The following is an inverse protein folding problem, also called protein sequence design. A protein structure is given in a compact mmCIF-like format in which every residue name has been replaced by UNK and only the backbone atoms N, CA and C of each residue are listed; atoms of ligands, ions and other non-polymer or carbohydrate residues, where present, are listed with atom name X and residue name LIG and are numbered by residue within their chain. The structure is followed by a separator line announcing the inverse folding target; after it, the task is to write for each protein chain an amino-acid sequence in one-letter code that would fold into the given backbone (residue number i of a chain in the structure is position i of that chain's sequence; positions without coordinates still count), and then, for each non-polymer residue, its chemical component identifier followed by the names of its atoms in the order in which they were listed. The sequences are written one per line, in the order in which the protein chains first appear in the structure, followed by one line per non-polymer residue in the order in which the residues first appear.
data_IF_447038599347
#
_entry.id   IF_447038599347
#
_cell.length_a   1.000
_cell.length_b   1.000
_cell.length_c   1.000
_cell.angle_alpha   90.00
_cell.angle_beta   90.00
_cell.angle_gamma   90.00
#
_symmetry.space_group_name_H-M   'P 1'
#
loop_
_entity.id
_entity.type
_entity.pdbx_description
1 polymer ?
2 non-polymer ?
3 non-polymer ?
4 non-polymer ?
5 non-polymer ?
6 water ?
#
# COMPACT_ATOMS: atom_id res chain seq x y z
N UNK A 1 7.43 10.01 -7.92
CA UNK A 1 8.04 10.98 -6.98
C UNK A 1 8.18 10.35 -5.60
N UNK A 2 8.82 11.09 -4.70
CA UNK A 2 9.11 10.56 -3.38
C UNK A 2 7.85 10.48 -2.51
N UNK A 3 6.79 11.20 -2.85
CA UNK A 3 5.53 11.12 -2.07
C UNK A 3 4.52 10.10 -2.65
N UNK A 4 4.92 9.33 -3.65
CA UNK A 4 4.08 8.23 -4.17
C UNK A 4 3.54 7.39 -3.00
N UNK A 5 2.28 7.02 -3.09
CA UNK A 5 1.66 6.19 -2.06
C UNK A 5 0.49 5.43 -2.64
N UNK A 6 0.06 4.38 -1.94
CA UNK A 6 -1.06 3.57 -2.38
C UNK A 6 -2.09 3.46 -1.27
N UNK A 7 -3.37 3.49 -1.67
CA UNK A 7 -4.47 3.16 -0.78
C UNK A 7 -4.82 1.69 -0.91
N UNK A 8 -4.63 0.94 0.17
CA UNK A 8 -4.87 -0.51 0.16
C UNK A 8 -6.18 -0.87 0.83
N UNK A 9 -6.75 0.08 1.56
CA UNK A 9 -7.92 -0.16 2.41
C UNK A 9 -7.69 -1.08 3.58
N UNK A 10 -6.44 -1.48 3.81
CA UNK A 10 -6.15 -2.41 4.89
C UNK A 10 -6.32 -1.75 6.26
N UNK A 11 -6.11 -0.43 6.32
CA UNK A 11 -6.36 0.33 7.57
C UNK A 11 -7.83 0.74 7.80
N UNK A 12 -8.72 0.39 6.87
CA UNK A 12 -10.13 0.67 7.04
C UNK A 12 -10.83 -0.56 7.61
N UNK A 13 -12.10 -0.42 7.98
CA UNK A 13 -12.85 -1.52 8.62
C UNK A 13 -14.12 -1.90 7.83
N UNK A 14 -14.42 -3.19 7.81
CA UNK A 14 -15.62 -3.71 7.13
C UNK A 14 -16.88 -2.94 7.53
N UNK A 15 -17.64 -2.45 6.54
CA UNK A 15 -18.89 -1.75 6.80
C UNK A 15 -18.83 -0.26 7.07
N UNK A 16 -17.62 0.28 7.08
CA UNK A 16 -17.40 1.71 7.25
C UNK A 16 -16.89 2.35 6.00
N UNK A 17 -17.07 3.67 5.88
CA UNK A 17 -16.45 4.44 4.82
C UNK A 17 -14.95 4.35 5.06
N UNK A 18 -14.17 4.35 3.99
CA UNK A 18 -12.75 4.21 4.17
C UNK A 18 -12.13 5.35 4.96
N UNK A 19 -11.15 4.98 5.76
CA UNK A 19 -10.38 5.91 6.54
C UNK A 19 -9.66 6.86 5.55
N UNK A 20 -9.68 8.15 5.82
CA UNK A 20 -8.98 9.16 4.97
C UNK A 20 -9.60 9.42 3.61
N UNK A 21 -10.82 8.96 3.38
CA UNK A 21 -11.59 9.33 2.19
C UNK A 21 -12.87 9.96 2.68
N UNK A 22 -13.51 10.73 1.82
CA UNK A 22 -14.88 11.14 2.09
C UNK A 22 -15.80 10.56 1.03
N UNK A 23 -17.09 10.57 1.26
CA UNK A 23 -18.03 10.00 0.33
C UNK A 23 -19.22 10.94 0.20
N UNK A 24 -19.87 10.82 -0.95
CA UNK A 24 -21.15 11.45 -1.24
C UNK A 24 -22.14 10.40 -1.75
N UNK A 25 -23.28 10.31 -1.09
CA UNK A 25 -24.43 9.53 -1.58
C UNK A 25 -25.31 10.45 -2.42
N UNK A 26 -24.89 10.82 -3.63
CA UNK A 26 -25.55 11.88 -4.34
C UNK A 26 -26.96 11.50 -4.80
N UNK A 27 -27.24 10.23 -5.08
CA UNK A 27 -28.60 9.85 -5.46
C UNK A 27 -29.54 9.86 -4.26
N UNK A 28 -28.99 9.74 -3.04
CA UNK A 28 -29.82 9.85 -1.83
C UNK A 28 -30.48 8.62 -1.31
N UNK A 29 -30.06 7.43 -1.71
CA UNK A 29 -30.68 6.18 -1.26
C UNK A 29 -30.06 5.56 0.02
N UNK A 30 -29.14 6.26 0.69
CA UNK A 30 -28.57 5.73 1.94
C UNK A 30 -27.62 4.55 1.75
N UNK A 31 -27.13 4.39 0.53
CA UNK A 31 -26.18 3.33 0.16
C UNK A 31 -25.04 3.96 -0.66
N UNK A 32 -23.79 3.65 -0.28
CA UNK A 32 -22.69 4.29 -0.93
C UNK A 32 -21.45 3.42 -0.84
N UNK A 33 -20.30 4.08 -0.94
CA UNK A 33 -19.02 3.37 -0.88
C UNK A 33 -18.69 2.90 0.55
N UNK A 34 -18.35 1.62 0.68
CA UNK A 34 -18.01 1.02 1.97
C UNK A 34 -16.80 0.12 1.80
N UNK A 35 -15.96 0.08 2.83
CA UNK A 35 -14.91 -0.92 2.91
C UNK A 35 -15.53 -2.27 3.20
N UNK A 36 -15.06 -3.29 2.48
CA UNK A 36 -15.43 -4.69 2.74
C UNK A 36 -14.17 -5.50 3.03
N UNK A 37 -14.28 -6.46 3.96
CA UNK A 37 -13.20 -7.39 4.25
C UNK A 37 -13.56 -8.83 3.86
N UNK A 38 -12.61 -9.51 3.23
CA UNK A 38 -12.75 -10.93 2.90
C UNK A 38 -12.88 -11.81 4.15
N UNK A 39 -12.44 -11.30 5.30
CA UNK A 39 -12.64 -12.01 6.58
C UNK A 39 -14.08 -11.94 7.09
N UNK A 40 -14.92 -11.12 6.46
CA UNK A 40 -16.33 -11.00 6.84
C UNK A 40 -17.30 -11.51 5.78
N UNK A 41 -16.90 -11.47 4.51
CA UNK A 41 -17.75 -11.94 3.42
C UNK A 41 -17.08 -13.09 2.71
N UNK A 42 -17.70 -14.25 2.76
CA UNK A 42 -17.12 -15.45 2.17
C UNK A 42 -16.87 -15.28 0.67
N UNK A 43 -17.76 -14.54 -0.01
CA UNK A 43 -17.69 -14.38 -1.48
C UNK A 43 -16.55 -13.50 -1.98
N UNK A 44 -16.03 -12.68 -1.09
CA UNK A 44 -15.08 -11.65 -1.48
C UNK A 44 -13.61 -12.10 -1.36
N UNK A 45 -12.81 -11.79 -2.39
CA UNK A 45 -11.36 -11.82 -2.32
C UNK A 45 -10.83 -10.46 -2.77
N UNK A 46 -9.98 -9.86 -1.95
CA UNK A 46 -9.36 -8.57 -2.30
C UNK A 46 -8.26 -8.74 -3.31
N UNK A 47 -7.91 -7.63 -3.96
CA UNK A 47 -6.77 -7.66 -4.89
C UNK A 47 -5.48 -7.82 -4.09
N UNK A 48 -5.39 -7.07 -2.99
CA UNK A 48 -4.30 -7.21 -2.05
C UNK A 48 -4.80 -7.23 -0.61
N UNK A 49 -4.15 -7.99 0.27
CA UNK A 49 -4.62 -8.08 1.64
C UNK A 49 -6.03 -8.62 1.76
N UNK A 50 -6.78 -8.12 2.75
CA UNK A 50 -8.14 -8.61 2.97
C UNK A 50 -9.22 -7.61 2.56
N UNK A 51 -8.84 -6.34 2.39
CA UNK A 51 -9.84 -5.27 2.24
C UNK A 51 -9.93 -4.62 0.85
N UNK A 52 -11.15 -4.27 0.49
CA UNK A 52 -11.41 -3.44 -0.71
C UNK A 52 -12.35 -2.30 -0.34
N UNK A 53 -12.66 -1.43 -1.29
CA UNK A 53 -13.82 -0.54 -1.16
C UNK A 53 -14.86 -0.95 -2.23
N UNK A 54 -16.15 -0.73 -1.96
CA UNK A 54 -17.23 -1.31 -2.78
C UNK A 54 -18.35 -0.31 -2.91
N UNK A 55 -19.06 -0.41 -4.03
CA UNK A 55 -20.31 0.29 -4.26
C UNK A 55 -21.23 -0.64 -5.10
N UNK A 56 -22.48 -0.71 -4.72
CA UNK A 56 -23.43 -1.66 -5.30
C UNK A 56 -24.48 -1.01 -6.22
N UNK A 57 -24.81 -1.69 -7.33
CA UNK A 57 -26.04 -1.38 -8.08
C UNK A 57 -27.09 -2.47 -7.85
N UNK A 58 -26.74 -3.53 -7.12
CA UNK A 58 -27.71 -4.51 -6.56
C UNK A 58 -27.13 -4.97 -5.24
N UNK A 59 -27.92 -4.90 -4.17
CA UNK A 59 -27.48 -5.39 -2.85
C UNK A 59 -28.74 -5.76 -2.06
N UNK A 60 -29.24 -6.96 -2.32
CA UNK A 60 -30.52 -7.41 -1.77
C UNK A 60 -31.71 -6.82 -2.52
N UNK A 61 -31.45 -5.75 -3.27
CA UNK A 61 -32.44 -5.08 -4.10
C UNK A 61 -31.71 -4.24 -5.15
N UNK A 62 -32.41 -3.93 -6.23
CA UNK A 62 -31.86 -3.12 -7.33
C UNK A 62 -31.69 -1.67 -6.89
N UNK A 63 -30.60 -1.05 -7.34
CA UNK A 63 -30.22 0.34 -6.99
C UNK A 63 -29.86 1.13 -8.23
N UNK A 64 -29.91 2.45 -8.10
CA UNK A 64 -29.58 3.45 -9.11
C UNK A 64 -28.53 4.40 -8.51
N UNK A 65 -27.29 3.91 -8.38
CA UNK A 65 -26.33 4.72 -7.64
C UNK A 65 -25.84 5.99 -8.32
N UNK A 66 -25.44 6.93 -7.49
CA UNK A 66 -24.59 8.05 -7.87
C UNK A 66 -23.73 8.37 -6.66
N UNK A 67 -22.72 7.53 -6.49
CA UNK A 67 -21.93 7.48 -5.28
C UNK A 67 -20.51 7.95 -5.56
N UNK A 68 -20.04 8.96 -4.81
CA UNK A 68 -18.67 9.47 -4.94
C UNK A 68 -17.78 9.00 -3.79
N UNK A 69 -16.60 8.59 -4.17
CA UNK A 69 -15.52 8.26 -3.25
C UNK A 69 -14.39 9.26 -3.53
N UNK A 70 -14.05 10.08 -2.55
CA UNK A 70 -13.18 11.24 -2.73
C UNK A 70 -11.91 11.16 -1.87
N UNK A 71 -10.77 11.29 -2.54
CA UNK A 71 -9.47 11.19 -1.86
C UNK A 71 -9.24 12.36 -0.93
N UNK A 72 -8.20 12.21 -0.12
CA UNK A 72 -7.56 13.31 0.59
C UNK A 72 -6.91 14.24 -0.45
N UNK A 73 -6.43 15.39 0.02
CA UNK A 73 -5.65 16.30 -0.81
C UNK A 73 -4.39 15.59 -1.33
N UNK A 74 -4.35 15.40 -2.63
CA UNK A 74 -3.23 14.79 -3.35
C UNK A 74 -2.57 15.76 -4.33
N UNK A 75 -2.59 17.05 -3.99
CA UNK A 75 -1.96 18.06 -4.85
C UNK A 75 -0.55 17.60 -5.21
N UNK A 76 -0.25 17.59 -6.49
CA UNK A 76 1.02 17.04 -6.99
C UNK A 76 0.92 15.72 -7.74
N UNK A 77 -0.22 15.05 -7.58
CA UNK A 77 -0.46 13.79 -8.24
C UNK A 77 -0.55 14.01 -9.75
N UNK A 78 0.13 13.18 -10.52
CA UNK A 78 0.13 13.23 -11.95
C UNK A 78 -0.53 11.99 -12.57
N UNK A 79 -0.67 10.91 -11.79
CA UNK A 79 -1.19 9.63 -12.30
C UNK A 79 -1.93 8.95 -11.15
N UNK A 80 -3.06 8.29 -11.44
CA UNK A 80 -3.64 7.33 -10.50
C UNK A 80 -3.74 5.96 -11.23
N UNK A 81 -3.23 4.91 -10.59
CA UNK A 81 -3.32 3.57 -11.10
C UNK A 81 -4.11 2.78 -10.06
N UNK A 82 -4.98 1.88 -10.48
CA UNK A 82 -5.82 1.17 -9.53
C UNK A 82 -6.28 -0.12 -10.20
N UNK A 83 -6.90 -0.97 -9.39
CA UNK A 83 -7.51 -2.21 -9.85
C UNK A 83 -8.98 -2.22 -9.45
N UNK A 84 -9.84 -2.64 -10.37
CA UNK A 84 -11.24 -2.82 -10.10
C UNK A 84 -11.69 -4.23 -10.40
N UNK A 85 -12.80 -4.59 -9.80
CA UNK A 85 -13.42 -5.88 -10.06
C UNK A 85 -14.94 -5.71 -10.08
N UNK A 86 -15.60 -6.47 -10.94
CA UNK A 86 -17.05 -6.47 -11.01
C UNK A 86 -17.51 -7.94 -10.98
N UNK A 87 -18.81 -8.14 -10.86
CA UNK A 87 -19.39 -9.48 -11.02
C UNK A 87 -19.49 -9.74 -12.51
N UNK A 88 -18.69 -10.69 -13.02
CA UNK A 88 -18.60 -10.83 -14.47
C UNK A 88 -19.86 -11.43 -15.09
N UNK A 89 -20.80 -11.90 -14.27
CA UNK A 89 -22.11 -12.29 -14.74
C UNK A 89 -23.05 -11.14 -14.98
N UNK A 90 -22.77 -10.00 -14.34
CA UNK A 90 -23.55 -8.76 -14.44
C UNK A 90 -22.57 -7.60 -14.36
N UNK A 91 -21.78 -7.42 -15.42
CA UNK A 91 -20.54 -6.64 -15.25
C UNK A 91 -20.62 -5.12 -15.31
N UNK A 92 -21.66 -4.60 -15.91
CA UNK A 92 -21.72 -3.21 -16.35
C UNK A 92 -21.92 -2.14 -15.33
N UNK A 93 -21.11 -2.20 -14.27
CA UNK A 93 -21.18 -1.21 -13.21
C UNK A 93 -20.32 0.01 -13.56
N UNK A 94 -20.91 0.85 -14.37
CA UNK A 94 -20.31 2.04 -14.93
C UNK A 94 -19.72 2.93 -13.84
N UNK A 95 -18.52 3.45 -14.11
CA UNK A 95 -17.91 4.39 -13.19
C UNK A 95 -17.03 5.40 -13.90
N UNK A 96 -16.81 6.51 -13.24
CA UNK A 96 -15.90 7.54 -13.67
C UNK A 96 -14.79 7.77 -12.65
N UNK A 97 -13.64 8.21 -13.13
CA UNK A 97 -12.59 8.82 -12.31
C UNK A 97 -12.71 10.32 -12.63
N UNK A 98 -12.78 11.15 -11.59
CA UNK A 98 -12.93 12.58 -11.73
C UNK A 98 -11.89 13.31 -10.92
N UNK A 99 -11.66 14.56 -11.28
CA UNK A 99 -10.78 15.40 -10.51
C UNK A 99 -11.41 16.74 -10.15
N UNK A 100 -11.01 17.23 -8.97
CA UNK A 100 -11.30 18.61 -8.58
C UNK A 100 -9.99 19.32 -8.33
N UNK A 101 -9.99 20.61 -8.63
CA UNK A 101 -8.82 21.49 -8.43
C UNK A 101 -9.06 22.42 -7.24
N UNK A 102 -10.20 22.26 -6.59
CA UNK A 102 -10.66 23.25 -5.59
C UNK A 102 -11.16 22.58 -4.31
N UNK A 103 -12.44 22.18 -4.31
CA UNK A 103 -13.08 21.60 -3.15
C UNK A 103 -13.62 20.20 -3.40
N UNK A 104 -14.51 19.78 -2.52
CA UNK A 104 -14.99 18.40 -2.50
C UNK A 104 -16.51 18.30 -2.77
N UNK A 105 -17.14 19.39 -3.16
CA UNK A 105 -18.51 19.34 -3.59
C UNK A 105 -18.57 18.59 -4.92
N UNK A 106 -19.67 17.89 -5.20
CA UNK A 106 -19.80 17.14 -6.43
C UNK A 106 -19.52 18.02 -7.64
N UNK A 107 -19.98 19.27 -7.60
CA UNK A 107 -19.81 20.17 -8.74
C UNK A 107 -18.41 20.66 -8.97
N UNK A 108 -17.50 20.36 -8.04
CA UNK A 108 -16.11 20.76 -8.21
C UNK A 108 -15.38 19.74 -9.08
N UNK A 109 -16.01 18.58 -9.37
CA UNK A 109 -15.35 17.51 -10.11
C UNK A 109 -15.70 17.51 -11.62
N UNK A 110 -14.72 17.11 -12.39
CA UNK A 110 -14.91 16.87 -13.82
C UNK A 110 -14.31 15.50 -14.19
N UNK A 111 -15.00 14.84 -15.11
CA UNK A 111 -14.62 13.47 -15.52
C UNK A 111 -13.33 13.52 -16.31
N UNK A 112 -12.37 12.68 -15.95
CA UNK A 112 -11.17 12.51 -16.72
C UNK A 112 -11.08 11.11 -17.37
N UNK A 113 -11.87 10.15 -16.91
CA UNK A 113 -11.92 8.80 -17.48
C UNK A 113 -13.23 8.18 -17.07
N UNK A 114 -13.91 7.45 -17.95
CA UNK A 114 -15.03 6.63 -17.48
C UNK A 114 -15.25 5.47 -18.44
N UNK A 115 -15.87 4.40 -17.93
CA UNK A 115 -16.08 3.20 -18.69
C UNK A 115 -17.18 2.35 -18.08
N UNK A 116 -17.65 1.42 -18.89
CA UNK A 116 -18.59 0.43 -18.47
C UNK A 116 -17.85 -0.90 -18.55
N UNK A 117 -17.53 -1.51 -17.40
CA UNK A 117 -16.82 -2.78 -17.40
C UNK A 117 -17.47 -3.87 -18.23
N UNK A 118 -16.61 -4.68 -18.82
CA UNK A 118 -17.02 -5.85 -19.58
C UNK A 118 -17.02 -7.09 -18.72
N UNK A 119 -17.75 -8.11 -19.18
CA UNK A 119 -17.65 -9.41 -18.55
C UNK A 119 -18.25 -10.45 -19.46
N UNK A 120 -18.29 -11.68 -18.96
CA UNK A 120 -19.04 -12.75 -19.61
C UNK A 120 -20.44 -12.22 -19.96
N UNK A 121 -21.06 -11.46 -19.05
CA UNK A 121 -22.37 -10.86 -19.28
C UNK A 121 -23.35 -12.00 -19.39
N UNK A 122 -23.29 -12.84 -18.36
CA UNK A 122 -23.63 -14.24 -18.47
C UNK A 122 -24.64 -14.73 -17.45
N UNK A 123 -25.04 -13.89 -16.49
CA UNK A 123 -25.95 -14.30 -15.45
C UNK A 123 -25.20 -15.01 -14.34
N UNK A 124 -25.94 -15.74 -13.49
CA UNK A 124 -25.42 -16.38 -12.29
C UNK A 124 -25.98 -15.75 -11.02
N UNK A 125 -25.25 -15.92 -9.92
CA UNK A 125 -25.64 -15.38 -8.63
C UNK A 125 -25.20 -13.92 -8.51
N UNK A 126 -25.91 -13.15 -7.69
CA UNK A 126 -25.49 -11.80 -7.28
C UNK A 126 -25.18 -11.83 -5.81
N UNK A 127 -24.34 -10.90 -5.40
CA UNK A 127 -23.69 -10.94 -4.10
C UNK A 127 -23.90 -9.63 -3.40
N UNK A 128 -24.10 -9.70 -2.09
CA UNK A 128 -24.39 -8.51 -1.31
C UNK A 128 -23.91 -8.63 0.12
N UNK A 129 -24.33 -7.68 0.94
CA UNK A 129 -23.99 -7.69 2.36
C UNK A 129 -25.01 -8.49 3.18
N UNK A 130 -26.15 -8.83 2.56
CA UNK A 130 -27.19 -9.69 3.17
C UNK A 130 -27.42 -11.01 2.42
N UNK A 131 -26.74 -11.23 1.30
CA UNK A 131 -26.93 -12.48 0.55
C UNK A 131 -26.46 -13.69 1.36
N UNK A 132 -27.23 -14.76 1.31
CA UNK A 132 -26.97 -15.98 2.09
C UNK A 132 -25.56 -16.51 1.89
N UNK A 133 -24.91 -16.91 2.99
CA UNK A 133 -23.51 -17.32 2.98
C UNK A 133 -23.35 -18.80 2.61
N UNK A 134 -23.72 -19.15 1.37
CA UNK A 134 -23.68 -20.54 0.91
C UNK A 134 -22.35 -20.94 0.27
N UNK A 135 -21.35 -20.07 0.32
CA UNK A 135 -20.03 -20.41 -0.20
C UNK A 135 -19.72 -20.10 -1.65
N UNK A 136 -20.72 -19.65 -2.42
CA UNK A 136 -20.51 -19.24 -3.81
C UNK A 136 -19.61 -18.00 -3.88
N UNK A 137 -18.85 -17.90 -4.96
CA UNK A 137 -17.99 -16.72 -5.18
C UNK A 137 -18.16 -16.30 -6.60
N UNK A 138 -18.27 -14.98 -6.84
CA UNK A 138 -18.56 -14.53 -8.18
C UNK A 138 -17.39 -14.75 -9.10
N UNK A 139 -17.71 -14.84 -10.38
CA UNK A 139 -16.71 -14.72 -11.43
C UNK A 139 -16.38 -13.23 -11.39
N UNK A 140 -15.13 -12.92 -11.04
CA UNK A 140 -14.74 -11.52 -10.70
C UNK A 140 -13.22 -11.36 -10.81
N UNK A 141 -12.77 -10.84 -11.96
CA UNK A 141 -11.34 -10.69 -12.29
C UNK A 141 -10.88 -9.24 -11.97
N UNK A 142 -9.68 -9.06 -11.39
CA UNK A 142 -9.16 -7.68 -11.13
C UNK A 142 -8.49 -7.11 -12.36
N UNK A 143 -8.88 -5.88 -12.69
CA UNK A 143 -8.48 -5.21 -13.93
C UNK A 143 -7.71 -3.94 -13.61
N UNK A 144 -6.54 -3.75 -14.23
CA UNK A 144 -5.70 -2.59 -13.99
C UNK A 144 -6.12 -1.41 -14.88
N UNK A 145 -6.06 -0.21 -14.33
CA UNK A 145 -6.22 1.04 -15.08
C UNK A 145 -5.21 2.05 -14.62
N UNK A 146 -4.74 2.89 -15.53
CA UNK A 146 -3.82 3.98 -15.24
C UNK A 146 -4.39 5.22 -15.94
N UNK A 147 -4.68 6.25 -15.15
CA UNK A 147 -5.40 7.43 -15.62
C UNK A 147 -4.54 8.66 -15.37
N UNK A 148 -4.36 9.45 -16.42
CA UNK A 148 -3.59 10.68 -16.36
C UNK A 148 -4.38 11.73 -15.56
N UNK A 149 -3.71 12.45 -14.64
CA UNK A 149 -4.37 13.50 -13.87
C UNK A 149 -3.94 14.89 -14.36
N UNK A 150 -4.89 15.75 -14.72
CA UNK A 150 -4.56 17.09 -15.20
C UNK A 150 -3.79 17.88 -14.18
N UNK A 151 -2.95 18.79 -14.67
CA UNK A 151 -2.24 19.68 -13.79
C UNK A 151 -3.20 20.43 -12.89
N UNK A 152 -2.85 20.55 -11.64
CA UNK A 152 -3.72 21.22 -10.67
C UNK A 152 -4.67 20.28 -9.90
N UNK A 153 -4.71 19.00 -10.26
CA UNK A 153 -5.57 18.04 -9.54
C UNK A 153 -5.24 18.12 -8.05
N UNK A 154 -6.29 18.29 -7.23
CA UNK A 154 -6.19 18.31 -5.79
C UNK A 154 -6.90 17.11 -5.13
N UNK A 155 -8.07 16.76 -5.66
CA UNK A 155 -8.82 15.59 -5.20
C UNK A 155 -9.17 14.74 -6.38
N UNK A 156 -9.13 13.42 -6.15
CA UNK A 156 -9.52 12.44 -7.13
C UNK A 156 -10.75 11.72 -6.58
N UNK A 157 -11.78 11.59 -7.41
CA UNK A 157 -12.99 10.90 -7.01
C UNK A 157 -13.26 9.73 -7.94
N UNK A 158 -13.82 8.66 -7.39
CA UNK A 158 -14.39 7.56 -8.17
C UNK A 158 -15.89 7.65 -7.97
N UNK A 159 -16.61 7.63 -9.08
CA UNK A 159 -18.05 7.88 -9.10
C UNK A 159 -18.72 6.68 -9.73
N UNK A 160 -19.51 5.94 -8.97
CA UNK A 160 -20.29 4.81 -9.48
C UNK A 160 -21.66 5.39 -9.80
N UNK A 161 -22.01 5.39 -11.09
CA UNK A 161 -23.21 6.07 -11.53
C UNK A 161 -23.61 5.62 -12.89
N UNK A 162 -24.77 6.08 -13.35
CA UNK A 162 -25.21 5.81 -14.73
C UNK A 162 -25.36 4.31 -15.01
N UNK A 163 -25.88 3.56 -14.03
CA UNK A 163 -26.10 2.12 -14.15
C UNK A 163 -27.11 1.70 -13.08
N UNK A 164 -27.70 0.54 -13.28
CA UNK A 164 -28.70 0.02 -12.33
C UNK A 164 -28.80 -1.49 -12.42
N UNK A 165 -28.95 -2.13 -11.25
CA UNK A 165 -29.34 -3.55 -11.17
C UNK A 165 -28.35 -4.45 -11.89
N UNK A 166 -27.05 -4.18 -11.71
CA UNK A 166 -26.01 -5.11 -12.15
C UNK A 166 -25.55 -5.80 -10.87
N UNK A 167 -24.37 -5.47 -10.34
CA UNK A 167 -24.06 -5.95 -8.98
C UNK A 167 -23.20 -4.98 -8.17
N UNK A 168 -21.91 -4.94 -8.45
CA UNK A 168 -20.99 -4.12 -7.64
C UNK A 168 -19.82 -3.70 -8.52
N UNK A 169 -19.16 -2.64 -8.06
CA UNK A 169 -17.77 -2.35 -8.43
C UNK A 169 -16.93 -2.32 -7.16
N UNK A 170 -15.79 -3.03 -7.19
CA UNK A 170 -14.81 -2.98 -6.11
C UNK A 170 -13.56 -2.24 -6.61
N UNK A 171 -12.86 -1.55 -5.70
CA UNK A 171 -11.56 -0.94 -6.01
C UNK A 171 -10.57 -1.37 -4.97
N UNK A 172 -9.32 -1.48 -5.39
CA UNK A 172 -8.24 -1.76 -4.42
C UNK A 172 -6.92 -1.25 -5.02
N UNK A 173 -5.95 -1.06 -4.13
CA UNK A 173 -4.58 -0.75 -4.51
C UNK A 173 -4.52 0.47 -5.44
N UNK A 174 -5.09 1.56 -4.94
CA UNK A 174 -5.13 2.81 -5.67
C UNK A 174 -3.85 3.63 -5.42
N UNK A 175 -2.98 3.69 -6.43
CA UNK A 175 -1.63 4.24 -6.32
C UNK A 175 -1.60 5.59 -6.96
N UNK A 176 -1.16 6.60 -6.22
CA UNK A 176 -0.97 7.94 -6.73
C UNK A 176 0.50 8.20 -7.02
N UNK A 177 0.81 8.53 -8.27
CA UNK A 177 2.15 8.99 -8.63
C UNK A 177 2.19 10.47 -8.40
N UNK A 178 3.11 10.89 -7.53
CA UNK A 178 3.22 12.27 -7.13
C UNK A 178 4.42 12.89 -7.85
N UNK A 179 4.33 12.98 -9.17
CA UNK A 179 5.35 13.66 -9.99
N UNK B 3 37.23 7.67 9.53
CA UNK B 3 36.30 7.22 10.59
C UNK B 3 35.16 6.33 10.06
N UNK B 4 35.47 5.48 9.09
CA UNK B 4 34.48 4.50 8.57
C UNK B 4 33.96 3.62 9.71
N UNK B 5 32.68 3.27 9.67
CA UNK B 5 32.12 2.37 10.69
C UNK B 5 30.99 1.52 10.15
N UNK B 6 30.72 0.40 10.80
CA UNK B 6 29.61 -0.51 10.42
C UNK B 6 28.59 -0.67 11.54
N UNK B 7 27.32 -0.44 11.21
CA UNK B 7 26.19 -0.77 12.09
C UNK B 7 25.82 -2.22 11.91
N UNK B 8 26.08 -3.02 12.94
CA UNK B 8 25.75 -4.44 12.95
C UNK B 8 24.39 -4.77 13.59
N UNK B 9 23.83 -3.77 14.26
CA UNK B 9 22.63 -3.93 15.12
C UNK B 9 22.77 -4.85 16.32
N UNK B 10 23.99 -5.32 16.62
CA UNK B 10 24.21 -6.30 17.71
C UNK B 10 23.99 -5.68 19.08
N UNK B 11 24.17 -4.37 19.21
CA UNK B 11 23.92 -3.67 20.48
C UNK B 11 22.47 -3.27 20.66
N UNK B 12 21.68 -3.41 19.59
CA UNK B 12 20.28 -3.02 19.63
C UNK B 12 19.44 -4.13 20.23
N UNK B 13 18.24 -3.76 20.68
CA UNK B 13 17.34 -4.68 21.37
C UNK B 13 16.19 -5.15 20.49
N UNK B 14 15.94 -6.45 20.53
CA UNK B 14 14.85 -7.04 19.78
C UNK B 14 13.57 -6.30 20.12
N UNK B 15 12.82 -5.86 19.13
CA UNK B 15 11.53 -5.24 19.42
C UNK B 15 11.58 -3.74 19.58
N UNK B 16 12.79 -3.17 19.52
CA UNK B 16 13.02 -1.73 19.69
C UNK B 16 13.59 -1.14 18.41
N UNK B 17 13.43 0.16 18.24
CA UNK B 17 14.15 0.90 17.21
C UNK B 17 15.65 0.73 17.48
N UNK B 18 16.50 0.68 16.43
CA UNK B 18 17.92 0.50 16.70
C UNK B 18 18.50 1.62 17.58
N UNK B 19 19.49 1.29 18.41
CA UNK B 19 19.97 2.19 19.46
C UNK B 19 20.44 3.55 18.98
N UNK B 20 21.19 3.59 17.90
CA UNK B 20 21.74 4.89 17.44
C UNK B 20 20.96 5.53 16.29
N UNK B 21 19.72 5.13 16.09
CA UNK B 21 18.92 5.54 14.95
C UNK B 21 17.60 6.12 15.45
N UNK B 22 16.92 6.87 14.60
CA UNK B 22 15.53 7.27 14.89
C UNK B 22 14.62 6.74 13.78
N UNK B 23 13.33 6.80 13.99
CA UNK B 23 12.35 6.27 13.05
C UNK B 23 11.18 7.22 12.91
N UNK B 24 10.47 7.04 11.79
CA UNK B 24 9.19 7.68 11.52
C UNK B 24 8.23 6.62 10.96
N UNK B 25 7.08 6.50 11.60
CA UNK B 25 5.97 5.67 11.15
C UNK B 25 5.05 6.62 10.38
N UNK B 26 5.41 6.97 9.15
CA UNK B 26 4.69 8.04 8.43
C UNK B 26 3.27 7.62 8.06
N UNK B 27 3.03 6.34 7.76
CA UNK B 27 1.68 5.90 7.41
C UNK B 27 0.76 5.84 8.65
N UNK B 28 1.34 5.75 9.84
CA UNK B 28 0.56 5.87 11.08
C UNK B 28 -0.09 4.60 11.60
N UNK B 29 0.36 3.42 11.18
CA UNK B 29 -0.23 2.16 11.66
C UNK B 29 0.46 1.59 12.92
N UNK B 30 1.36 2.36 13.53
CA UNK B 30 2.03 1.89 14.75
C UNK B 30 3.00 0.74 14.53
N UNK B 31 3.43 0.56 13.29
CA UNK B 31 4.37 -0.48 12.91
C UNK B 31 5.45 0.12 12.05
N UNK B 32 6.71 -0.10 12.46
CA UNK B 32 7.81 0.55 11.81
C UNK B 32 9.06 -0.31 11.77
N UNK B 33 10.20 0.34 11.69
CA UNK B 33 11.49 -0.37 11.68
C UNK B 33 11.85 -0.82 13.11
N UNK B 34 12.15 -2.10 13.27
CA UNK B 34 12.49 -2.69 14.58
C UNK B 34 13.69 -3.57 14.42
N UNK B 35 14.58 -3.55 15.41
CA UNK B 35 15.60 -4.56 15.50
C UNK B 35 14.99 -5.95 15.78
N UNK B 36 15.45 -6.97 15.09
CA UNK B 36 15.06 -8.35 15.41
C UNK B 36 16.29 -9.18 15.72
N UNK B 37 16.13 -10.16 16.62
CA UNK B 37 17.17 -11.10 16.98
C UNK B 37 16.78 -12.53 16.57
N UNK B 38 17.71 -13.23 15.92
CA UNK B 38 17.55 -14.65 15.63
C UNK B 38 17.38 -15.51 16.88
N UNK B 39 17.73 -14.95 18.03
CA UNK B 39 17.50 -15.59 19.33
C UNK B 39 16.02 -15.61 19.72
N UNK B 40 15.19 -14.76 19.12
CA UNK B 40 13.78 -14.70 19.48
C UNK B 40 12.83 -15.18 18.40
N UNK B 41 13.32 -15.21 17.17
CA UNK B 41 12.54 -15.62 16.00
C UNK B 41 13.26 -16.78 15.34
N UNK B 42 12.66 -17.96 15.45
CA UNK B 42 13.20 -19.18 14.88
C UNK B 42 13.44 -19.10 13.37
N UNK B 43 12.63 -18.33 12.65
CA UNK B 43 12.75 -18.23 11.21
C UNK B 43 13.89 -17.35 10.68
N UNK B 44 14.44 -16.52 11.55
CA UNK B 44 15.36 -15.48 11.14
C UNK B 44 16.84 -15.92 11.20
N UNK B 45 17.60 -15.55 10.19
CA UNK B 45 19.05 -15.63 10.24
C UNK B 45 19.58 -14.25 9.81
N UNK B 46 20.39 -13.64 10.66
CA UNK B 46 21.06 -12.39 10.35
C UNK B 46 22.17 -12.55 9.35
N UNK B 47 22.55 -11.46 8.71
CA UNK B 47 23.74 -11.48 7.88
C UNK B 47 25.00 -11.66 8.72
N UNK B 48 25.04 -10.93 9.83
CA UNK B 48 26.17 -11.01 10.80
C UNK B 48 25.60 -11.05 12.18
N UNK B 49 26.23 -11.80 13.10
CA UNK B 49 25.69 -11.91 14.44
C UNK B 49 24.28 -12.48 14.51
N UNK B 50 23.51 -11.97 15.47
CA UNK B 50 22.13 -12.41 15.71
C UNK B 50 21.09 -11.41 15.23
N UNK B 51 21.52 -10.14 15.02
CA UNK B 51 20.54 -9.05 14.88
C UNK B 51 20.52 -8.40 13.50
N UNK B 52 19.32 -7.99 13.12
CA UNK B 52 19.06 -7.19 11.92
C UNK B 52 18.14 -6.07 12.30
N UNK B 53 17.85 -5.20 11.33
CA UNK B 53 16.68 -4.31 11.45
C UNK B 53 15.67 -4.71 10.37
N UNK B 54 14.39 -4.46 10.64
CA UNK B 54 13.31 -4.99 9.82
C UNK B 54 12.17 -4.03 9.67
N UNK B 55 11.45 -4.13 8.53
CA UNK B 55 10.15 -3.46 8.32
C UNK B 55 9.27 -4.41 7.52
N UNK B 56 8.02 -4.48 7.91
CA UNK B 56 7.05 -5.46 7.37
C UNK B 56 5.97 -4.87 6.47
N UNK B 57 5.71 -5.56 5.37
CA UNK B 57 4.47 -5.25 4.61
C UNK B 57 3.45 -6.35 4.79
N UNK B 58 3.82 -7.42 5.47
CA UNK B 58 2.84 -8.37 5.99
C UNK B 58 3.41 -8.86 7.31
N UNK B 59 2.58 -8.80 8.33
CA UNK B 59 2.93 -9.37 9.62
C UNK B 59 1.64 -9.84 10.28
N UNK B 60 1.25 -11.07 9.94
CA UNK B 60 -0.08 -11.60 10.31
C UNK B 60 -1.23 -11.11 9.39
N UNK B 61 -1.23 -9.82 9.06
CA UNK B 61 -2.13 -9.23 8.07
C UNK B 61 -1.30 -8.34 7.15
N UNK B 62 -1.86 -7.94 6.02
CA UNK B 62 -1.22 -7.01 5.10
C UNK B 62 -1.12 -5.63 5.76
N UNK B 63 0.02 -4.98 5.55
CA UNK B 63 0.30 -3.64 6.00
C UNK B 63 0.60 -2.77 4.79
N UNK B 64 0.54 -1.47 4.99
CA UNK B 64 0.86 -0.51 3.95
C UNK B 64 1.93 0.51 4.41
N UNK B 65 3.19 0.07 4.47
CA UNK B 65 4.18 0.91 5.16
C UNK B 65 4.58 2.17 4.44
N UNK B 66 4.95 3.14 5.24
CA UNK B 66 5.78 4.26 4.83
C UNK B 66 6.65 4.56 6.04
N UNK B 67 7.68 3.73 6.21
CA UNK B 67 8.47 3.72 7.43
C UNK B 67 9.89 4.21 7.13
N UNK B 68 10.39 5.13 7.97
CA UNK B 68 11.73 5.69 7.84
C UNK B 68 12.63 5.22 8.98
N UNK B 69 13.85 4.82 8.63
CA UNK B 69 14.92 4.48 9.58
C UNK B 69 16.03 5.48 9.29
N UNK B 70 16.33 6.34 10.26
CA UNK B 70 17.18 7.50 10.06
C UNK B 70 18.47 7.38 10.89
N UNK B 71 19.61 7.55 10.23
CA UNK B 71 20.91 7.47 10.92
C UNK B 71 21.13 8.67 11.84
N UNK B 72 22.14 8.52 12.68
CA UNK B 72 22.74 9.65 13.38
C UNK B 72 23.42 10.54 12.35
N UNK B 73 23.90 11.69 12.78
CA UNK B 73 24.62 12.61 11.93
C UNK B 73 25.87 11.90 11.39
N UNK B 74 25.94 11.72 10.08
CA UNK B 74 27.07 11.09 9.39
C UNK B 74 27.72 12.03 8.39
N UNK B 75 27.66 13.34 8.67
CA UNK B 75 28.38 14.32 7.86
C UNK B 75 29.76 13.86 7.49
N UNK B 76 30.06 13.93 6.20
CA UNK B 76 31.31 13.41 5.65
C UNK B 76 31.20 12.10 4.92
N UNK B 77 30.09 11.39 5.13
CA UNK B 77 29.92 10.10 4.49
C UNK B 77 29.74 10.30 3.00
N UNK B 78 30.43 9.49 2.20
CA UNK B 78 30.36 9.56 0.75
C UNK B 78 29.76 8.31 0.13
N UNK B 79 29.63 7.23 0.91
CA UNK B 79 29.08 5.97 0.44
C UNK B 79 28.39 5.29 1.60
N UNK B 80 27.32 4.58 1.33
CA UNK B 80 26.78 3.62 2.28
C UNK B 80 26.70 2.27 1.59
N UNK B 81 27.20 1.23 2.25
CA UNK B 81 27.17 -0.13 1.75
C UNK B 81 26.35 -0.91 2.77
N UNK B 82 25.49 -1.82 2.31
CA UNK B 82 24.65 -2.56 3.23
C UNK B 82 24.24 -3.85 2.60
N UNK B 83 23.62 -4.71 3.39
CA UNK B 83 23.07 -5.99 2.92
C UNK B 83 21.61 -6.01 3.26
N UNK B 84 20.79 -6.42 2.29
CA UNK B 84 19.34 -6.54 2.53
C UNK B 84 18.85 -7.95 2.24
N UNK B 85 17.75 -8.30 2.86
CA UNK B 85 17.11 -9.56 2.58
C UNK B 85 15.59 -9.40 2.51
N UNK B 86 14.96 -10.17 1.64
CA UNK B 86 13.50 -10.22 1.49
C UNK B 86 13.10 -11.70 1.50
N UNK B 87 11.80 -11.93 1.62
CA UNK B 87 11.25 -13.26 1.45
C UNK B 87 11.20 -13.56 -0.03
N UNK B 88 11.97 -14.56 -0.48
CA UNK B 88 12.09 -14.87 -1.93
C UNK B 88 10.73 -15.22 -2.53
N UNK B 89 9.82 -15.73 -1.72
CA UNK B 89 8.46 -16.01 -2.20
C UNK B 89 7.55 -14.81 -2.42
N UNK B 90 7.88 -13.69 -1.76
CA UNK B 90 7.13 -12.43 -1.82
C UNK B 90 8.14 -11.28 -1.76
N UNK B 91 8.94 -11.12 -2.82
CA UNK B 91 10.17 -10.29 -2.70
C UNK B 91 10.02 -8.78 -2.74
N UNK B 92 8.95 -8.29 -3.34
CA UNK B 92 8.87 -6.90 -3.82
C UNK B 92 8.66 -5.83 -2.78
N UNK B 93 9.45 -5.89 -1.71
CA UNK B 93 9.35 -4.91 -0.61
C UNK B 93 10.18 -3.67 -0.93
N UNK B 94 9.48 -2.78 -1.67
CA UNK B 94 10.04 -1.58 -2.28
C UNK B 94 10.64 -0.72 -1.18
N UNK B 95 11.85 -0.23 -1.43
CA UNK B 95 12.51 0.64 -0.48
C UNK B 95 13.41 1.67 -1.18
N UNK B 96 13.73 2.73 -0.47
CA UNK B 96 14.64 3.76 -0.92
C UNK B 96 15.73 4.02 0.10
N UNK B 97 16.89 4.45 -0.41
CA UNK B 97 17.90 5.14 0.40
C UNK B 97 17.73 6.63 0.10
N UNK B 98 17.60 7.41 1.16
CA UNK B 98 17.38 8.86 1.07
C UNK B 98 18.40 9.59 1.91
N UNK B 99 18.63 10.86 1.57
CA UNK B 99 19.52 11.68 2.39
C UNK B 99 18.85 13.01 2.72
N UNK B 100 19.22 13.53 3.88
CA UNK B 100 18.94 14.86 4.28
C UNK B 100 20.22 15.58 4.49
N UNK B 101 20.23 16.88 4.18
CA UNK B 101 21.39 17.75 4.42
C UNK B 101 21.14 18.71 5.58
N UNK B 102 19.98 18.59 6.20
CA UNK B 102 19.49 19.60 7.16
C UNK B 102 18.95 18.91 8.41
N UNK B 103 17.66 18.55 8.42
CA UNK B 103 16.99 17.97 9.55
C UNK B 103 16.48 16.56 9.34
N UNK B 104 15.58 16.13 10.24
CA UNK B 104 15.09 14.74 10.21
C UNK B 104 13.59 14.63 9.95
N UNK B 105 12.96 15.70 9.50
CA UNK B 105 11.60 15.62 8.98
C UNK B 105 11.61 14.86 7.67
N UNK B 106 10.53 14.14 7.41
CA UNK B 106 10.36 13.37 6.18
C UNK B 106 10.67 14.24 4.98
N UNK B 107 10.14 15.47 4.97
CA UNK B 107 10.35 16.38 3.85
C UNK B 107 11.74 16.89 3.59
N UNK B 108 12.63 16.65 4.55
CA UNK B 108 14.06 17.02 4.43
C UNK B 108 14.83 16.01 3.59
N UNK B 109 14.24 14.83 3.34
CA UNK B 109 14.92 13.77 2.61
C UNK B 109 14.60 13.77 1.13
N UNK B 110 15.63 13.39 0.38
CA UNK B 110 15.49 13.14 -1.06
C UNK B 110 16.06 11.77 -1.44
N UNK B 111 15.42 11.16 -2.42
CA UNK B 111 15.78 9.82 -2.87
C UNK B 111 17.10 9.84 -3.62
N UNK B 112 18.04 9.01 -3.19
CA UNK B 112 19.31 8.77 -3.89
C UNK B 112 19.43 7.36 -4.50
N UNK B 113 18.58 6.43 -4.07
CA UNK B 113 18.53 5.09 -4.62
C UNK B 113 17.16 4.51 -4.26
N UNK B 114 16.53 3.77 -5.17
CA UNK B 114 15.41 2.92 -4.75
C UNK B 114 15.27 1.74 -5.65
N UNK B 115 14.62 0.73 -5.12
CA UNK B 115 14.36 -0.49 -5.87
C UNK B 115 13.25 -1.34 -5.30
N UNK B 116 12.65 -2.11 -6.20
CA UNK B 116 11.75 -3.18 -5.84
C UNK B 116 12.49 -4.50 -5.99
N UNK B 117 12.87 -5.14 -4.85
CA UNK B 117 13.64 -6.36 -4.90
C UNK B 117 13.00 -7.45 -5.74
N UNK B 118 13.87 -8.20 -6.40
CA UNK B 118 13.46 -9.33 -7.20
C UNK B 118 13.60 -10.66 -6.46
N UNK B 119 12.79 -11.63 -6.86
CA UNK B 119 12.91 -12.98 -6.34
C UNK B 119 12.19 -13.95 -7.25
N UNK B 120 12.10 -15.19 -6.80
CA UNK B 120 11.27 -16.18 -7.48
C UNK B 120 9.82 -15.69 -7.54
N UNK B 121 9.33 -15.08 -6.46
CA UNK B 121 7.91 -14.74 -6.31
C UNK B 121 7.00 -15.98 -6.46
N UNK B 122 7.43 -17.11 -5.91
CA UNK B 122 6.70 -18.37 -6.00
C UNK B 122 5.66 -18.58 -4.89
N UNK B 123 5.44 -17.58 -4.04
CA UNK B 123 4.48 -17.73 -2.95
C UNK B 123 5.03 -18.55 -1.79
N UNK B 124 4.12 -19.20 -1.06
CA UNK B 124 4.45 -20.01 0.11
C UNK B 124 4.24 -19.33 1.45
N UNK B 125 5.10 -19.65 2.42
CA UNK B 125 4.93 -19.12 3.77
C UNK B 125 5.44 -17.69 3.90
N UNK B 126 4.77 -17.00 4.79
CA UNK B 126 5.20 -15.67 5.22
C UNK B 126 5.43 -15.71 6.69
N UNK B 127 6.28 -14.80 7.13
CA UNK B 127 6.92 -14.82 8.43
C UNK B 127 6.68 -13.49 9.14
N UNK B 128 6.49 -13.55 10.44
CA UNK B 128 6.11 -12.38 11.21
C UNK B 128 6.56 -12.48 12.65
N UNK B 129 6.01 -11.59 13.46
CA UNK B 129 6.40 -11.49 14.87
C UNK B 129 5.62 -12.44 15.80
N UNK B 130 4.45 -12.90 15.39
CA UNK B 130 3.71 -13.86 16.22
C UNK B 130 3.05 -14.91 15.35
N UNK B 131 3.66 -15.18 14.20
CA UNK B 131 3.20 -16.21 13.29
C UNK B 131 3.73 -17.57 13.74
N UNK B 132 3.01 -18.61 13.35
CA UNK B 132 3.51 -19.96 13.52
C UNK B 132 4.28 -20.35 12.25
N UNK B 136 8.65 -23.17 9.42
CA UNK B 136 9.41 -22.92 8.19
C UNK B 136 10.47 -21.82 8.36
N UNK B 137 11.26 -21.70 7.30
CA UNK B 137 12.30 -20.65 7.18
C UNK B 137 12.39 -20.16 5.75
N UNK B 138 12.56 -18.83 5.56
CA UNK B 138 12.88 -18.28 4.25
C UNK B 138 14.33 -18.55 3.86
N UNK B 139 14.66 -18.49 2.59
CA UNK B 139 16.06 -18.63 2.20
C UNK B 139 16.85 -17.51 2.87
N UNK B 140 18.04 -17.84 3.37
CA UNK B 140 18.95 -16.87 4.00
C UNK B 140 19.88 -16.24 2.96
N UNK B 141 19.35 -15.38 2.10
CA UNK B 141 20.12 -14.79 1.00
C UNK B 141 20.17 -13.28 1.15
N UNK B 142 21.37 -12.81 1.42
CA UNK B 142 21.63 -11.40 1.68
C UNK B 142 22.23 -10.80 0.43
N UNK B 143 21.68 -9.66 0.01
CA UNK B 143 22.11 -8.97 -1.18
C UNK B 143 22.85 -7.66 -0.85
N UNK B 144 24.03 -7.51 -1.42
CA UNK B 144 24.83 -6.32 -1.23
C UNK B 144 24.40 -5.16 -2.12
N UNK B 145 24.41 -3.96 -1.53
CA UNK B 145 24.24 -2.70 -2.26
C UNK B 145 25.24 -1.68 -1.78
N UNK B 146 25.73 -0.86 -2.71
CA UNK B 146 26.68 0.22 -2.43
C UNK B 146 26.12 1.49 -3.12
N UNK B 147 25.76 2.48 -2.33
CA UNK B 147 25.02 3.64 -2.81
C UNK B 147 25.85 4.90 -2.60
N UNK B 148 26.01 5.66 -3.66
CA UNK B 148 26.74 6.93 -3.59
C UNK B 148 25.93 7.97 -2.81
N UNK B 149 26.59 8.70 -1.92
CA UNK B 149 25.94 9.74 -1.13
C UNK B 149 26.40 11.13 -1.59
N UNK B 150 25.45 12.04 -1.89
CA UNK B 150 25.90 13.34 -2.39
C UNK B 150 26.57 14.21 -1.36
N UNK B 151 27.30 15.23 -1.87
CA UNK B 151 27.94 16.17 -0.99
C UNK B 151 26.95 16.82 -0.04
N UNK B 152 27.31 16.94 1.23
CA UNK B 152 26.45 17.59 2.20
C UNK B 152 25.53 16.64 2.95
N UNK B 153 25.51 15.37 2.55
CA UNK B 153 24.72 14.33 3.26
C UNK B 153 25.01 14.42 4.76
N UNK B 154 23.93 14.58 5.55
CA UNK B 154 24.04 14.65 7.01
C UNK B 154 23.37 13.43 7.67
N UNK B 155 22.20 13.08 7.16
CA UNK B 155 21.49 11.92 7.64
C UNK B 155 21.15 11.03 6.49
N UNK B 156 21.22 9.72 6.70
CA UNK B 156 20.81 8.74 5.68
C UNK B 156 19.60 7.98 6.21
N UNK B 157 18.55 7.90 5.39
CA UNK B 157 17.40 7.14 5.74
C UNK B 157 17.20 5.94 4.85
N UNK B 158 16.66 4.89 5.43
CA UNK B 158 16.15 3.75 4.67
C UNK B 158 14.66 3.81 4.84
N UNK B 159 13.92 3.77 3.71
CA UNK B 159 12.48 3.98 3.73
C UNK B 159 11.73 2.88 3.02
N UNK B 160 10.86 2.18 3.73
CA UNK B 160 10.05 1.07 3.18
C UNK B 160 8.70 1.67 2.88
N UNK B 161 8.33 1.73 1.61
CA UNK B 161 7.14 2.49 1.21
C UNK B 161 6.60 2.07 -0.11
N UNK B 162 5.38 2.54 -0.34
CA UNK B 162 4.63 2.29 -1.58
C UNK B 162 4.62 0.82 -1.98
N UNK B 163 4.33 -0.07 -1.02
CA UNK B 163 4.13 -1.46 -1.28
C UNK B 163 3.25 -2.04 -0.17
N UNK B 164 2.73 -3.24 -0.38
CA UNK B 164 1.86 -3.85 0.60
C UNK B 164 1.69 -5.33 0.33
N UNK B 165 1.63 -6.15 1.39
CA UNK B 165 1.26 -7.57 1.25
C UNK B 165 2.32 -8.39 0.51
N UNK B 166 3.60 -8.01 0.68
CA UNK B 166 4.71 -8.90 0.30
C UNK B 166 5.12 -9.59 1.61
N UNK B 167 6.27 -9.27 2.22
CA UNK B 167 6.54 -9.76 3.59
C UNK B 167 7.40 -8.78 4.39
N UNK B 168 8.67 -8.70 4.09
CA UNK B 168 9.59 -7.85 4.89
C UNK B 168 10.74 -7.38 4.04
N UNK B 169 11.39 -6.32 4.52
CA UNK B 169 12.76 -5.99 4.14
C UNK B 169 13.60 -5.99 5.41
N UNK B 170 14.74 -6.66 5.35
CA UNK B 170 15.72 -6.68 6.46
C UNK B 170 16.98 -6.00 6.00
N UNK B 171 17.66 -5.29 6.92
CA UNK B 171 18.98 -4.71 6.64
C UNK B 171 19.96 -5.17 7.71
N UNK B 172 21.21 -5.27 7.35
CA UNK B 172 22.27 -5.59 8.32
C UNK B 172 23.59 -5.09 7.77
N UNK B 173 24.54 -4.90 8.69
CA UNK B 173 25.91 -4.58 8.34
C UNK B 173 26.02 -3.36 7.42
N UNK B 174 25.51 -2.25 7.91
CA UNK B 174 25.41 -1.01 7.16
C UNK B 174 26.67 -0.20 7.44
N UNK B 175 27.48 -0.04 6.40
CA UNK B 175 28.79 0.58 6.54
C UNK B 175 28.81 1.94 5.87
N UNK B 176 29.16 2.98 6.61
CA UNK B 176 29.35 4.32 6.06
C UNK B 176 30.84 4.56 5.80
N UNK B 177 31.16 5.01 4.59
CA UNK B 177 32.49 5.42 4.18
C UNK B 177 32.57 6.91 4.35
N UNK B 178 33.56 7.35 5.13
CA UNK B 178 33.64 8.74 5.62
C UNK B 178 34.76 9.52 4.96
X LIG C 1 -26.38 5.94 -3.17
X LIG D 1 -6.61 -4.26 -0.19
X LIG E 1 -4.19 2.04 4.09
X LIG E 1 -3.20 1.49 5.03
X LIG E 1 -4.30 3.50 4.26
X LIG E 1 -5.46 1.41 4.39
X LIG E 1 -3.78 1.86 2.71
X LIG F 1 -23.82 2.23 2.69
X LIG F 1 -23.16 3.44 2.54
X LIG F 1 -23.86 1.33 1.65
X LIG F 1 -24.48 1.88 3.90
X LIG G 1 17.71 -13.68 5.71
X LIG G 1 18.56 -14.63 6.40
X LIG G 1 16.27 -14.20 5.67
X LIG G 1 15.44 -13.43 4.78
X LIG G 1 15.68 -14.14 7.07
X LIG G 1 16.22 -15.14 7.92
X LIG H 1 4.01 2.04 9.56
X LIG I 1 23.87 -8.12 12.54
X LIG J 1 6.26 -1.84 15.68
X LIG J 1 7.11 -0.85 15.23
X LIG J 1 5.74 -2.86 14.89
X LIG J 1 5.91 -1.87 17.00
#
# INVERSE_FOLDING_TARGET
GSADFTETFESSTHGEAPAEWTTIDADGDGQGWLCLSSGQLDWLTAHGGSNVVSSFSWNGMALNPDNYLISKDVTGATKVKYYYAVNDGFPGDHYAVMISKTGTNAGDFTVVFEETPNGINKGGARFGLSTEANGAKPQSVWIERTVDLPAGTKYVAFRHYNCSDLNYILLDDIQFTMGG
GSADFTETFESSTHGEAPAEWTTIDADGDGQGWLCLSSGQLDWLTAHGGSNVVSSFSWNGMALNPDNYLISKDVTGATKVKYYYAVNDGFPGDHYAVMISKTGTNAGDFTVVFEETPNGINKGGARFGLSTEANGAKPQSVWIERTVDLPAGTKYVAFRHYNCSDLNYILLDDIQFTMGG
CA CA
CA CA
SO4 S O1 O2 O3 O4
NO3 N O1 O2 O3
GOL C1 O1 C2 O2 C3 O3
CA CA
CA CA
NO3 N O1 O2 O3
#
